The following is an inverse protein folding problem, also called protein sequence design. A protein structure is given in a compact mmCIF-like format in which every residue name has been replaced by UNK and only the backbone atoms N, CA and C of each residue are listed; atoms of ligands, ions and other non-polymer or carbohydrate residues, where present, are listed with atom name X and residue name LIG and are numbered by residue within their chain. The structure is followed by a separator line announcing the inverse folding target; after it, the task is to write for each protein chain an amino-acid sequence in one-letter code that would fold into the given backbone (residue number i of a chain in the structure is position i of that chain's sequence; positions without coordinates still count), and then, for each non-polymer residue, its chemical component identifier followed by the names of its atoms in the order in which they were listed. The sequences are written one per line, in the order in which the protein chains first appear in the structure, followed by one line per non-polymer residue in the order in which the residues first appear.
data_IF_806367173357
#
_entry.id   IF_806367173357
#
_cell.length_a   1.000
_cell.length_b   1.000
_cell.length_c   1.000
_cell.angle_alpha   90.00
_cell.angle_beta   90.00
_cell.angle_gamma   90.00
#
_symmetry.space_group_name_H-M   'P 1'
#
loop_
_entity.id
_entity.type
_entity.pdbx_description
1 polymer ?
#
# COMPACT_ATOMS: atom_id res chain seq x y z
N UNK A 1 -9.27 -7.42 13.27
CA UNK A 1 -10.33 -6.77 12.83
C UNK A 1 -9.68 -5.56 11.68
N UNK A 2 -8.47 -4.85 12.28
CA UNK A 2 -7.72 -4.01 11.66
C UNK A 2 -6.79 -4.71 10.70
N UNK A 3 -6.58 -5.83 10.76
CA UNK A 3 -5.26 -6.52 9.68
C UNK A 3 -6.09 -7.28 8.43
N UNK A 4 -7.41 -7.33 8.59
CA UNK A 4 -7.92 -8.06 7.76
C UNK A 4 -8.31 -7.07 7.11
N UNK A 5 -8.98 -5.88 7.04
CA UNK A 5 -8.95 -4.65 6.35
C UNK A 5 -7.59 -4.19 5.67
N UNK A 6 -7.07 -3.96 6.33
CA UNK A 6 -6.09 -3.30 5.46
C UNK A 6 -5.05 -4.20 5.15
N UNK A 7 -4.56 -5.53 5.51
CA UNK A 7 -3.58 -6.16 4.63
C UNK A 7 -4.55 -7.99 3.93
N UNK A 8 -5.89 -7.54 4.09
CA UNK A 8 -6.59 -9.11 4.02
C UNK A 8 -6.27 -10.53 4.59
N UNK A 9 -5.87 -10.38 5.79
CA UNK A 9 -5.43 -11.24 6.56
C UNK A 9 -6.47 -12.11 7.62
N UNK A 10 -7.41 -13.27 6.87
CA UNK A 10 -8.07 -14.13 7.54
C UNK A 10 -7.97 -14.65 9.02
N UNK A 11 -8.21 -14.05 9.96
CA UNK A 11 -8.58 -14.89 11.52
C UNK A 11 -9.70 -15.58 11.61
N UNK A 12 -9.20 -16.89 12.07
CA UNK A 12 -10.25 -18.36 12.15
C UNK A 12 -10.60 -17.51 13.53
N UNK A 13 -11.69 -18.23 13.96
CA UNK A 13 -12.28 -17.93 15.44
C UNK A 13 -12.81 -16.59 16.18
N UNK A 14 -12.79 -15.61 14.69
CA UNK A 14 -13.31 -14.25 15.45
C UNK A 14 -14.60 -14.05 15.02
N UNK A 15 -15.65 -13.29 16.04
CA UNK A 15 -16.72 -13.60 16.04
C UNK A 15 -17.41 -12.49 15.06
N UNK A 16 -17.06 -11.60 14.19
CA UNK A 16 -17.47 -10.30 13.73
C UNK A 16 -16.18 -9.85 12.52
N UNK A 17 -15.86 -10.97 11.44
CA UNK A 17 -14.98 -9.83 11.01
C UNK A 17 -14.94 -9.06 9.85
N UNK A 18 -15.34 -7.98 10.15
CA UNK A 18 -15.83 -6.78 8.85
C UNK A 18 -15.17 -5.75 8.84
N UNK A 19 -14.91 -4.81 7.84
CA UNK A 19 -14.27 -3.61 7.85
C UNK A 19 -14.48 -2.66 8.87
N UNK A 20 -13.80 -1.83 9.19
CA UNK A 20 -13.95 -0.84 10.49
C UNK A 20 -13.18 0.17 10.09
N UNK A 21 -12.28 0.70 9.25
CA UNK A 21 -11.42 1.62 8.72
C UNK A 21 -11.53 1.70 7.35
N UNK A 22 -11.83 1.16 6.20
CA UNK A 22 -12.33 1.56 4.65
C UNK A 22 -13.69 1.30 5.29
N UNK A 23 -13.94 2.42 4.13
CA UNK A 23 -15.49 2.57 3.73
C UNK A 23 -16.16 1.53 2.85
N UNK A 24 -17.31 1.41 3.33
CA UNK A 24 -18.37 -0.10 3.42
C UNK A 24 -18.51 -0.40 1.64
N UNK A 25 -18.12 0.56 0.80
CA UNK A 25 -18.14 -0.08 -0.48
C UNK A 25 -16.39 0.06 -1.31
N UNK A 26 -15.60 0.22 -0.04
CA UNK A 26 -14.33 0.11 -0.66
C UNK A 26 -13.81 -1.65 -1.26
N UNK A 27 -13.07 -1.45 -2.62
CA UNK A 27 -12.52 -2.91 -3.11
C UNK A 27 -11.18 -2.87 -3.08
N UNK A 28 -10.56 -3.48 -2.03
CA UNK A 28 -9.17 -3.85 -2.21
C UNK A 28 -8.74 -3.41 -0.52
N UNK A 29 -7.31 -3.77 -0.52
CA UNK A 29 -6.49 -3.37 1.33
C UNK A 29 -5.12 -2.45 0.49
N UNK A 30 -6.06 -1.74 1.09
CA UNK A 30 -4.89 -0.31 0.90
C UNK A 30 -3.40 -0.50 1.11
N UNK A 31 -2.98 -1.10 2.18
CA UNK A 31 -1.83 -0.95 2.60
C UNK A 31 -0.42 -2.88 2.07
N UNK A 32 -1.86 -3.23 0.59
CA UNK A 32 -0.58 -4.21 -0.36
C UNK A 32 0.66 -3.18 -1.49
N UNK A 33 1.22 -3.74 -1.74
CA UNK A 33 2.08 -3.34 -2.59
C UNK A 33 2.02 -3.25 -3.99
N UNK A 34 1.30 -4.01 -4.27
CA UNK A 34 0.05 -4.16 -5.90
C UNK A 34 -0.54 -2.73 -5.57
N UNK A 35 -0.97 -2.16 -4.67
CA UNK A 35 -2.17 -0.94 -4.22
C UNK A 35 -1.82 0.38 -4.57
N UNK A 36 -2.33 1.19 -5.52
CA UNK A 36 -2.27 2.83 -5.64
C UNK A 36 -2.27 3.20 -4.85
N UNK A 37 -1.55 4.62 -4.24
CA UNK A 37 -1.52 5.52 -3.35
C UNK A 37 -2.84 6.13 -3.23
N UNK A 38 -3.41 6.80 -4.65
CA UNK A 38 -4.28 7.15 -4.77
C UNK A 38 -5.44 6.47 -4.61
N UNK A 39 -5.61 5.28 -4.73
CA UNK A 39 -6.89 4.19 -4.64
C UNK A 39 -7.33 4.05 -6.30
N UNK A 40 -8.48 2.91 -6.30
CA UNK A 40 -9.38 3.10 -7.67
C UNK A 40 -10.59 4.18 -7.89
N UNK A 41 -11.02 4.50 -6.90
CA UNK A 41 -12.11 5.17 -6.63
C UNK A 41 -12.22 6.57 -6.02
N UNK A 42 -12.51 7.58 -6.51
CA UNK A 42 -12.89 9.13 -5.79
C UNK A 42 -14.28 9.49 -5.37
N UNK A 43 -14.53 9.75 -4.31
CA UNK A 43 -15.52 10.46 -3.94
C UNK A 43 -15.86 12.04 -4.55
N UNK A 44 -17.18 12.12 -5.39
CA UNK A 44 -17.42 13.57 -6.06
C UNK A 44 -18.97 13.57 -6.01
N UNK A 45 -19.40 14.80 -5.19
CA UNK A 45 -21.02 15.26 -5.02
C UNK A 45 -21.08 15.59 -6.40
N UNK A 46 -22.85 15.11 -6.86
CA UNK A 46 -23.34 15.42 -7.67
C UNK A 46 -24.73 16.21 -7.67
N UNK A 47 -24.49 17.62 -7.67
CA UNK A 47 -25.88 18.44 -7.06
C UNK A 47 -26.90 17.64 -8.26
N UNK A 48 -27.34 17.43 -9.00
CA UNK A 48 -28.53 16.79 -10.01
C UNK A 48 -28.99 15.51 -9.49
N UNK A 49 -28.06 14.87 -9.36
CA UNK A 49 -28.65 13.68 -8.12
C UNK A 49 -28.61 14.07 -6.57
N UNK A 50 -28.05 14.75 -6.03
CA UNK A 50 -27.97 15.04 -4.73
C UNK A 50 -27.59 14.19 -3.93
N UNK A 51 -26.43 13.38 -4.35
CA UNK A 51 -25.57 12.71 -3.31
C UNK A 51 -24.13 12.33 -3.85
N UNK A 52 -24.08 11.47 -3.12
CA UNK A 52 -22.17 11.38 -3.38
C UNK A 52 -22.30 9.99 -4.13
N UNK A 53 -21.20 10.61 -5.04
CA UNK A 53 -21.19 9.48 -6.11
C UNK A 53 -19.75 8.71 -5.87
N UNK A 54 -19.30 7.76 -6.55
CA UNK A 54 -17.80 7.21 -6.72
C UNK A 54 -17.25 7.28 -8.34
N UNK A 55 -16.52 7.43 -8.36
CA UNK A 55 -16.11 7.57 -10.14
C UNK A 55 -14.16 7.25 -9.61
N UNK A 56 -14.08 6.49 -11.22
CA UNK A 56 -12.45 6.37 -10.99
C UNK A 56 -11.84 7.69 -10.87
N UNK A 57 -10.27 7.43 -10.25
CA UNK A 57 -9.27 8.58 -10.09
C UNK A 57 -9.01 9.06 -11.05
N UNK A 58 -8.86 10.05 -11.39
CA UNK A 58 -8.01 10.80 -12.73
C UNK A 58 -6.98 11.04 -12.30
N UNK A 59 -6.03 10.94 -10.66
CA UNK A 59 -5.02 11.44 -10.48
C UNK A 59 -3.88 10.31 -11.37
N UNK A 60 -2.92 10.84 -12.02
CA UNK A 60 -1.92 10.10 -12.38
C UNK A 60 -0.36 9.46 -11.22
N UNK A 61 -0.91 8.49 -11.06
CA UNK A 61 0.41 8.31 -9.96
C UNK A 61 1.79 8.53 -10.33
N UNK A 62 2.38 9.69 -9.75
CA UNK A 62 3.66 10.13 -9.23
C UNK A 62 4.80 9.53 -8.44
N UNK A 63 5.26 8.43 -9.57
CA UNK A 63 6.43 7.10 -9.47
C UNK A 63 6.95 8.09 -8.55
N UNK A 64 7.35 8.86 -7.65
CA UNK A 64 9.00 9.42 -6.83
C UNK A 64 9.79 8.56 -6.21
N UNK A 65 10.20 7.05 -6.78
CA UNK A 65 10.94 6.00 -6.26
C UNK A 65 12.25 6.63 -6.67
N UNK A 66 13.22 7.05 -5.63
CA UNK A 66 14.56 7.36 -5.57
C UNK A 66 14.90 6.73 -6.38
N UNK A 67 16.00 6.63 -6.97
CA UNK A 67 16.77 5.89 -7.57
C UNK A 67 18.11 5.66 -6.48
N UNK A 68 18.37 4.58 -6.24
CA UNK A 68 19.43 4.46 -5.24
C UNK A 68 20.34 4.00 -6.06
N UNK A 69 21.84 5.11 -6.37
CA UNK A 69 22.85 4.38 -6.73
C UNK A 69 23.31 4.21 -5.75
N UNK A 70 23.19 2.99 -5.92
CA UNK A 70 24.85 2.22 -4.64
C UNK A 70 26.13 1.96 -5.40
N UNK A 71 26.72 2.57 -4.93
CA UNK A 71 28.16 2.03 -5.62
C UNK A 71 28.52 0.54 -5.51
N UNK A 72 29.07 -0.47 -6.57
CA UNK A 72 28.97 -1.83 -6.62
C UNK A 72 29.49 -2.65 -5.60
N UNK A 73 30.65 -1.21 -4.97
CA UNK A 73 31.63 -1.99 -4.13
C UNK A 73 31.34 -1.54 -2.04
N UNK A 74 29.88 -1.31 -2.04
CA UNK A 74 29.35 -0.84 -1.09
C UNK A 74 29.05 -2.07 -0.13
N UNK A 75 30.02 -2.77 0.39
CA UNK A 75 30.10 -3.84 1.17
C UNK A 75 31.18 -4.75 1.09
N UNK A 76 32.34 -4.18 0.29
CA UNK A 76 33.62 -5.04 0.57
C UNK A 76 34.47 -4.66 1.43
N UNK A 77 34.24 -5.21 2.87
CA UNK A 77 35.14 -4.90 3.60
C UNK A 77 36.79 -6.05 3.01
N UNK A 78 38.09 -5.37 3.08
CA UNK A 78 38.94 -5.36 2.76
C UNK A 78 39.63 -6.24 3.81
N UNK A 79 38.88 -8.13 3.91
CA UNK A 79 39.35 -9.52 4.53
C UNK A 79 40.95 -8.86 4.11
N UNK A 80 41.59 -8.30 5.00
CA UNK A 80 43.00 -8.45 5.15
C UNK A 80 43.31 -9.88 5.71
N UNK A 81 44.29 -10.78 4.72
CA UNK A 81 44.16 -11.96 5.15
C UNK A 81 45.03 -12.28 6.10
N UNK A 82 44.89 -12.59 7.54
CA UNK A 82 45.42 -12.94 9.02
C UNK A 82 47.05 -13.96 8.30
N UNK A 83 48.09 -13.37 8.04
CA UNK A 83 49.01 -14.01 7.75
C UNK A 83 49.66 -14.39 8.94
N UNK A 84 49.22 -16.46 8.97
CA UNK A 84 49.99 -17.02 9.68
C UNK A 84 51.13 -16.88 9.56
N UNK A 85 52.16 -16.72 10.58
CA UNK A 85 53.74 -17.00 11.11
C UNK A 85 53.82 -16.79 12.56
#
# INVERSE_FOLDING_TARGET
REAFDLFGVMFSGHPDLRRILTDYGFIGHPFRKDFPLSGNVEMRYDPDQKRVIYQPVTIEPREITPRVIREEQYGEELTEPHETK
#
